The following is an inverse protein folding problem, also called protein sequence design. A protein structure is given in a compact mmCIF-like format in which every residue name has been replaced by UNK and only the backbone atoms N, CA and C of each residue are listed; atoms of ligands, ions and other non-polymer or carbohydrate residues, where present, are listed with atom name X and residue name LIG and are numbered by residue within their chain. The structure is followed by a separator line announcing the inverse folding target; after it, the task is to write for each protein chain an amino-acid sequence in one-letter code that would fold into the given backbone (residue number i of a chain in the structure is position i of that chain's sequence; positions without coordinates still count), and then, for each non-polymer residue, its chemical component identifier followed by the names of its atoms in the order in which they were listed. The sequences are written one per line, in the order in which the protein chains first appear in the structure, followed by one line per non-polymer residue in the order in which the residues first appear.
data_IF_516771041344
#
_entry.id   IF_516771041344
#
_cell.length_a   1.000
_cell.length_b   1.000
_cell.length_c   1.000
_cell.angle_alpha   90.00
_cell.angle_beta   90.00
_cell.angle_gamma   90.00
#
_symmetry.space_group_name_H-M   'P 1'
#
loop_
_entity.id
_entity.type
_entity.pdbx_description
1 polymer ?
#
# COMPACT_ATOMS: atom_id res chain seq x y z
N UNK A 1 -1.90 20.70 -6.13
CA UNK A 1 -3.45 20.81 -6.39
C UNK A 1 -3.76 20.53 -5.62
N UNK A 2 -5.80 21.02 -4.81
CA UNK A 2 -6.35 20.66 -4.05
C UNK A 2 -7.29 19.80 -4.69
N UNK A 3 -7.36 18.62 -3.86
CA UNK A 3 -8.40 17.27 -4.30
C UNK A 3 -10.01 17.56 -4.13
N UNK A 4 -10.82 17.43 -4.67
CA UNK A 4 -11.98 17.81 -4.25
C UNK A 4 -12.59 16.34 -3.07
N UNK A 5 -13.09 16.69 -2.25
CA UNK A 5 -13.61 15.33 -1.97
C UNK A 5 -15.12 14.54 -2.19
N UNK A 6 -15.15 13.18 -1.83
CA UNK A 6 -15.80 12.25 -2.78
C UNK A 6 -17.26 12.78 -1.87
N UNK A 7 -18.21 12.69 -2.54
CA UNK A 7 -19.59 12.69 -1.84
C UNK A 7 -19.94 11.33 -1.61
N UNK A 8 -19.83 11.27 0.20
CA UNK A 8 -20.22 10.15 0.68
C UNK A 8 -21.62 9.30 1.06
N UNK A 9 -22.60 10.21 0.15
CA UNK A 9 -23.92 9.46 0.03
C UNK A 9 -24.03 8.55 -0.54
N UNK A 10 -23.67 8.24 -1.45
CA UNK A 10 -23.85 6.96 -2.14
C UNK A 10 -22.30 6.11 -2.21
N UNK A 11 -21.46 6.46 -1.68
CA UNK A 11 -20.53 5.28 -1.55
C UNK A 11 -20.70 4.01 -0.08
N UNK A 12 -20.07 2.61 -1.23
CA UNK A 12 -20.19 1.48 0.09
C UNK A 12 -18.59 1.59 0.79
N UNK A 13 -18.67 2.20 1.89
CA UNK A 13 -17.33 1.71 2.55
C UNK A 13 -17.24 0.55 3.31
N UNK A 14 -16.39 0.87 3.47
CA UNK A 14 -15.71 -0.74 3.80
C UNK A 14 -14.98 -0.16 5.34
N UNK A 15 -15.24 -0.83 6.59
CA UNK A 15 -14.36 -0.45 8.36
C UNK A 15 -14.08 -1.32 8.40
N UNK A 16 -13.33 -2.70 8.24
CA UNK A 16 -13.13 -4.18 8.11
C UNK A 16 -13.13 -5.16 7.02
N UNK A 17 -11.95 -6.36 7.72
CA UNK A 17 -12.16 -7.21 6.57
C UNK A 17 -13.31 -8.10 6.57
N UNK A 18 -13.86 -8.03 7.93
CA UNK A 18 -15.31 -9.33 7.71
C UNK A 18 -16.28 -8.40 7.20
N UNK A 19 -16.43 -7.08 7.09
CA UNK A 19 -17.45 -6.54 6.16
C UNK A 19 -17.27 -6.57 4.54
N UNK A 20 -16.21 -6.21 4.59
CA UNK A 20 -15.42 -6.26 3.12
C UNK A 20 -16.12 -8.38 2.68
N UNK A 21 -15.36 -8.85 3.49
CA UNK A 21 -15.93 -10.47 2.80
C UNK A 21 -17.07 -10.46 2.66
N UNK A 22 -18.37 -9.91 3.58
CA UNK A 22 -19.57 -10.10 3.17
C UNK A 22 -20.05 -9.56 2.23
N UNK A 23 -19.71 -7.92 1.69
CA UNK A 23 -20.03 -7.23 0.48
C UNK A 23 -19.38 -8.29 -0.51
N UNK A 24 -18.90 -8.61 -1.05
CA UNK A 24 -17.92 -10.01 -1.73
C UNK A 24 -18.90 -10.83 -2.10
N UNK A 25 -19.34 -11.22 -0.96
CA UNK A 25 -20.30 -12.52 -1.18
C UNK A 25 -21.70 -12.32 -1.33
N UNK A 26 -22.30 -11.10 -1.16
CA UNK A 26 -23.44 -10.62 -1.99
C UNK A 26 -23.56 -10.14 -3.58
N UNK A 27 -22.17 -9.34 -3.64
CA UNK A 27 -21.83 -9.19 -4.85
C UNK A 27 -21.92 -10.43 -5.78
N UNK A 28 -21.41 -11.54 -5.22
CA UNK A 28 -21.30 -13.30 -5.94
C UNK A 28 -22.63 -13.82 -6.39
N UNK A 29 -23.52 -13.67 -4.72
CA UNK A 29 -25.01 -14.67 -5.06
C UNK A 29 -25.87 -13.57 -5.67
N UNK A 30 -25.58 -12.30 -5.93
CA UNK A 30 -25.92 -11.43 -6.62
C UNK A 30 -26.04 -11.78 -8.39
N UNK A 31 -24.30 -11.72 -8.85
CA UNK A 31 -24.10 -12.30 -9.63
C UNK A 31 -24.93 -13.87 -10.74
N UNK A 32 -24.42 -14.77 -9.10
CA UNK A 32 -24.82 -16.15 -10.11
C UNK A 32 -26.46 -16.50 -9.90
N UNK A 33 -27.11 -15.47 -9.17
CA UNK A 33 -28.51 -15.14 -9.28
C UNK A 33 -29.09 -14.54 -10.86
N UNK A 34 -28.33 -13.73 -11.80
CA UNK A 34 -28.58 -12.77 -12.45
C UNK A 34 -28.18 -13.71 -13.54
N UNK A 35 -27.12 -14.28 -13.79
CA UNK A 35 -26.38 -15.04 -15.59
C UNK A 35 -26.47 -16.59 -15.09
N UNK A 36 -27.17 -17.07 -14.01
CA UNK A 36 -26.75 -18.40 -13.95
C UNK A 36 -25.19 -19.49 -13.84
N UNK A 37 -24.37 -18.29 -14.33
CA UNK A 37 -22.91 -19.07 -14.68
C UNK A 37 -22.08 -18.43 -13.42
N UNK A 38 -21.09 -19.23 -12.32
CA UNK A 38 -20.12 -18.63 -11.83
C UNK A 38 -18.90 -17.61 -12.61
N UNK A 39 -18.86 -16.47 -12.39
CA UNK A 39 -18.20 -15.95 -13.52
C UNK A 39 -17.13 -15.69 -12.91
N UNK A 40 -15.73 -15.61 -12.88
CA UNK A 40 -14.42 -15.51 -12.22
C UNK A 40 -14.93 -13.57 -11.39
N UNK A 41 -14.31 -13.48 -10.65
CA UNK A 41 -14.09 -11.89 -10.27
C UNK A 41 -12.74 -11.97 -10.41
N UNK A 42 -12.45 -10.31 -10.69
CA UNK A 42 -11.30 -9.63 -10.63
C UNK A 42 -11.11 -8.52 -10.09
N UNK A 43 -10.23 -8.42 -9.48
CA UNK A 43 -9.82 -7.29 -8.15
C UNK A 43 -8.99 -6.57 -8.35
N UNK A 44 -8.85 -4.93 -8.52
CA UNK A 44 -7.92 -3.77 -8.50
C UNK A 44 -8.08 -3.09 -7.32
N UNK A 45 -7.04 -3.18 -6.15
CA UNK A 45 -7.10 -1.86 -5.13
C UNK A 45 -6.32 -0.91 -5.55
N UNK A 46 -6.49 0.45 -5.16
CA UNK A 46 -5.94 1.72 -4.83
C UNK A 46 -6.15 2.11 -3.96
N UNK A 47 -4.65 2.75 -3.16
CA UNK A 47 -4.14 3.52 -2.37
C UNK A 47 -5.10 5.22 -2.14
N UNK A 48 -5.63 5.24 -3.38
CA UNK A 48 -5.82 6.69 -3.45
C UNK A 48 -7.09 6.48 -4.72
N UNK A 49 -8.34 7.39 -4.39
CA UNK A 49 -9.22 7.59 -5.36
C UNK A 49 -8.96 8.63 -6.24
N UNK A 50 -8.74 9.34 -6.28
CA UNK A 50 -8.15 10.26 -7.13
C UNK A 50 -7.35 10.04 -8.48
N UNK A 51 -6.84 8.27 -8.35
CA UNK A 51 -6.14 8.00 -9.86
C UNK A 51 -7.08 7.31 -10.85
N UNK A 52 -6.78 7.81 -11.66
CA UNK A 52 -7.33 6.78 -12.83
C UNK A 52 -6.69 5.34 -12.97
N UNK A 53 -7.53 5.27 -13.74
CA UNK A 53 -7.25 3.23 -14.30
C UNK A 53 -6.69 3.14 -15.38
N UNK A 54 -5.57 3.46 -15.52
CA UNK A 54 -4.78 2.93 -16.50
C UNK A 54 -3.35 2.36 -16.45
N UNK A 55 -2.71 1.33 -17.11
CA UNK A 55 -1.05 0.84 -17.04
C UNK A 55 -0.15 1.98 -16.90
N UNK A 56 0.88 1.46 -16.72
CA UNK A 56 1.97 3.01 -16.21
C UNK A 56 2.76 3.35 -18.37
N UNK A 57 2.37 2.14 -19.53
CA UNK A 57 3.04 3.10 -20.67
C UNK A 57 1.84 3.87 -20.79
N UNK A 58 0.64 4.23 -20.35
CA UNK A 58 0.02 5.17 -20.85
C UNK A 58 -0.04 6.79 -20.09
N UNK A 59 0.66 6.59 -18.72
CA UNK A 59 1.29 7.94 -18.76
C UNK A 59 2.49 8.33 -18.62
N UNK A 60 2.26 9.56 -18.30
CA UNK A 60 3.68 10.72 -19.18
C UNK A 60 4.16 10.47 -20.66
N UNK A 61 2.99 10.46 -21.28
CA UNK A 61 3.24 10.57 -23.37
C UNK A 61 4.07 9.10 -23.23
N UNK A 62 4.65 7.82 -22.83
CA UNK A 62 5.58 7.28 -22.59
C UNK A 62 4.97 6.26 -24.19
N UNK A 63 3.95 6.05 -24.25
CA UNK A 63 3.29 5.57 -25.63
C UNK A 63 3.49 5.59 -26.72
N UNK A 64 4.24 7.08 -27.09
CA UNK A 64 5.20 6.93 -28.00
C UNK A 64 6.36 6.29 -28.49
N UNK A 65 7.34 6.62 -27.10
CA UNK A 65 8.11 5.41 -27.42
C UNK A 65 7.95 4.19 -26.95
N UNK A 66 7.17 3.20 -26.80
CA UNK A 66 6.95 2.03 -26.32
C UNK A 66 7.57 1.01 -27.12
N UNK A 67 7.60 0.88 -28.18
CA UNK A 67 8.28 0.36 -29.70
C UNK A 67 10.27 0.00 -28.58
N UNK A 68 10.22 1.12 -28.08
CA UNK A 68 11.89 1.41 -27.47
C UNK A 68 11.94 0.82 -26.28
N UNK A 69 11.08 1.22 -25.84
CA UNK A 69 11.26 0.51 -23.85
C UNK A 69 10.78 -0.61 -24.04
N UNK A 70 10.56 -1.56 -25.43
CA UNK A 70 10.19 -2.80 -25.61
C UNK A 70 12.03 -3.49 -25.31
N UNK A 71 12.53 -2.68 -26.38
CA UNK A 71 13.69 -3.44 -26.87
C UNK A 71 15.12 -2.95 -25.86
N UNK A 72 14.62 -2.23 -25.35
CA UNK A 72 16.44 -1.48 -24.32
C UNK A 72 16.14 -2.51 -23.38
N UNK A 73 15.77 -3.06 -23.22
CA UNK A 73 16.21 -4.20 -21.95
C UNK A 73 16.42 -5.04 -21.90
N UNK A 74 16.26 -5.75 -23.29
CA UNK A 74 16.74 -7.27 -24.01
C UNK A 74 18.01 -6.84 -24.18
N UNK A 75 18.31 -5.75 -24.69
CA UNK A 75 19.76 -5.32 -25.06
C UNK A 75 20.58 -4.96 -23.73
N UNK A 76 20.49 -4.23 -22.85
CA UNK A 76 21.31 -4.21 -21.50
C UNK A 76 20.79 -5.21 -21.36
N UNK A 77 20.78 -6.08 -20.51
CA UNK A 77 20.40 -7.55 -19.46
C UNK A 77 19.93 -8.72 -20.65
N UNK A 78 20.27 -8.84 -21.47
CA UNK A 78 19.92 -10.12 -22.60
C UNK A 78 20.04 -11.83 -21.68
N UNK A 79 20.62 -12.13 -20.99
CA UNK A 79 20.64 -13.30 -20.09
C UNK A 79 19.27 -13.28 -18.91
N UNK A 80 18.78 -12.22 -18.59
CA UNK A 80 17.78 -12.03 -17.63
C UNK A 80 16.46 -12.85 -18.65
N UNK A 81 16.74 -12.08 -19.92
CA UNK A 81 14.98 -12.75 -20.58
C UNK A 81 15.59 -14.20 -21.86
N UNK A 82 16.47 -14.77 -21.30
CA UNK A 82 16.59 -16.06 -22.20
C UNK A 82 15.44 -17.14 -21.94
N UNK A 83 15.37 -17.77 -20.74
CA UNK A 83 14.27 -18.40 -21.06
C UNK A 83 12.74 -17.94 -21.15
N UNK A 84 12.41 -16.85 -21.36
CA UNK A 84 10.84 -16.62 -21.64
C UNK A 84 11.06 -16.81 -22.82
N UNK A 85 9.72 -17.43 -23.53
CA UNK A 85 9.39 -17.56 -24.62
C UNK A 85 8.49 -16.99 -25.68
N UNK A 86 7.64 -15.69 -24.95
CA UNK A 86 6.65 -14.62 -25.01
C UNK A 86 7.00 -13.67 -24.93
N UNK A 87 6.14 -12.85 -25.89
CA UNK A 87 6.68 -11.24 -25.42
C UNK A 87 6.08 -11.10 -24.45
N UNK A 88 4.52 -11.39 -23.90
CA UNK A 88 3.56 -11.83 -23.15
C UNK A 88 4.59 -11.76 -21.73
N UNK A 89 5.32 -12.46 -21.08
CA UNK A 89 6.30 -13.06 -19.93
C UNK A 89 7.26 -12.41 -20.54
N UNK A 90 7.64 -11.67 -21.11
CA UNK A 90 8.94 -10.65 -21.27
C UNK A 90 8.29 -9.19 -20.55
N UNK A 91 7.24 -8.56 -21.28
CA UNK A 91 6.13 -7.76 -20.15
C UNK A 91 5.73 -7.82 -19.08
N UNK A 92 5.50 -9.07 -18.50
CA UNK A 92 5.24 -9.05 -16.78
C UNK A 92 6.27 -9.23 -16.21
N UNK A 93 7.65 -9.38 -17.00
CA UNK A 93 9.12 -9.29 -15.81
C UNK A 93 9.54 -7.91 -15.91
N UNK A 94 9.13 -7.21 -17.30
CA UNK A 94 9.50 -6.07 -17.02
C UNK A 94 8.43 -4.89 -16.11
N UNK A 95 6.97 -5.08 -16.15
CA UNK A 95 6.44 -4.67 -14.77
C UNK A 95 6.75 -4.99 -13.47
N UNK A 96 7.08 -6.16 -13.25
CA UNK A 96 7.60 -6.40 -12.03
C UNK A 96 8.58 -6.17 -11.45
N UNK A 97 9.97 -5.46 -12.73
CA UNK A 97 10.97 -4.67 -12.49
C UNK A 97 10.64 -2.97 -12.64
N UNK A 98 9.66 -2.77 -12.92
CA UNK A 98 9.04 -1.18 -12.54
C UNK A 98 8.91 -0.35 -13.79
N UNK A 99 9.45 -1.29 -15.29
CA UNK A 99 9.15 -0.78 -16.47
C UNK A 99 8.23 -0.44 -16.96
N UNK A 100 7.50 0.14 -17.39
CA UNK A 100 5.88 0.57 -17.92
C UNK A 100 5.61 -0.31 -19.20
N UNK A 101 4.67 -0.51 -18.92
CA UNK A 101 4.00 -1.93 -19.89
C UNK A 101 2.13 -1.62 -20.36
N UNK A 102 1.64 -2.02 -20.93
CA UNK A 102 0.34 -2.21 -21.50
C UNK A 102 -0.55 -3.13 -20.73
N UNK A 103 0.20 -3.86 -19.52
CA UNK A 103 -0.30 -4.35 -18.23
C UNK A 103 -0.93 -3.97 -17.35
N UNK A 104 -2.05 -3.97 -17.02
CA UNK A 104 -3.02 -3.51 -15.66
C UNK A 104 -2.59 -4.17 -14.54
N UNK A 105 -2.10 -4.03 -13.31
CA UNK A 105 -2.21 -5.12 -12.50
C UNK A 105 -3.54 -5.70 -11.74
N UNK A 106 -4.22 -6.77 -11.50
CA UNK A 106 -5.27 -7.54 -10.70
C UNK A 106 -4.60 -8.60 -9.86
N UNK A 107 -6.13 -8.72 -9.04
CA UNK A 107 -5.45 -10.31 -8.44
C UNK A 107 -7.14 -10.76 -8.91
N UNK A 108 -6.92 -11.95 -8.78
CA UNK A 108 -8.13 -13.15 -8.17
C UNK A 108 -9.00 -13.19 -6.18
N UNK A 109 -7.72 -12.22 -5.93
CA UNK A 109 -7.81 -12.51 -4.26
C UNK A 109 -8.22 -10.97 -3.53
N UNK A 110 -10.01 -11.10 -3.44
CA UNK A 110 -10.06 -10.07 -3.09
C UNK A 110 -9.59 -9.14 -2.28
N UNK A 111 -8.69 -9.63 -1.05
CA UNK A 111 -8.24 -9.70 0.07
C UNK A 111 -6.70 -9.37 -0.06
N UNK A 112 -5.94 -9.21 -1.53
CA UNK A 112 -4.96 -8.76 -1.49
C UNK A 112 -4.90 -7.24 -2.34
N UNK A 113 -6.78 -7.10 -3.07
CA UNK A 113 -6.84 -5.84 -3.44
C UNK A 113 -7.29 -5.09 -2.17
N UNK A 114 -7.97 -5.48 -1.18
CA UNK A 114 -8.16 -4.89 0.35
C UNK A 114 -6.93 -4.17 0.58
N UNK A 115 -5.75 -5.38 0.40
CA UNK A 115 -4.53 -4.61 1.12
C UNK A 115 -3.99 -3.55 0.10
N UNK A 116 -3.94 -3.42 -0.96
CA UNK A 116 -3.35 -2.54 -2.10
C UNK A 116 -4.10 -1.62 -1.95
N UNK A 117 -5.89 -1.25 -1.65
CA UNK A 117 -6.12 -0.30 -1.13
C UNK A 117 -5.97 0.93 0.12
N UNK A 118 -5.43 -0.40 1.29
CA UNK A 118 -5.23 0.15 2.45
C UNK A 118 -3.70 0.69 2.77
N UNK A 119 -2.85 0.67 1.43
CA UNK A 119 -1.45 1.35 1.48
C UNK A 119 -2.04 2.72 1.92
N UNK A 120 -0.76 3.17 2.75
CA UNK A 120 -0.86 4.41 3.32
C UNK A 120 0.20 5.47 2.14
N UNK A 121 -0.99 6.68 1.65
CA UNK A 121 -0.51 7.41 0.28
C UNK A 121 0.39 8.67 1.28
N UNK A 122 0.01 9.18 2.51
CA UNK A 122 0.34 10.29 3.26
C UNK A 122 -0.54 11.24 3.31
N UNK A 123 -1.06 12.64 4.25
CA UNK A 123 -1.80 13.20 3.90
C UNK A 123 -2.18 14.34 2.73
N UNK A 124 -3.04 14.55 2.40
CA UNK A 124 -3.24 15.03 1.40
C UNK A 124 -4.37 16.60 1.71
N UNK A 125 -4.30 17.34 0.99
CA UNK A 125 -4.29 19.12 1.08
C UNK A 125 -6.01 18.55 0.31
N UNK A 126 -7.17 18.79 0.41
CA UNK A 126 -8.48 18.70 -0.11
C UNK A 126 -8.80 19.92 -0.11
N UNK A 127 -9.87 20.12 -0.77
CA UNK A 127 -10.73 21.46 -1.66
C UNK A 127 -11.13 22.34 -0.08
N UNK A 128 -11.43 21.46 0.59
CA UNK A 128 -11.86 22.21 2.36
C UNK A 128 -11.26 22.58 3.12
N UNK A 129 -9.24 22.97 2.59
CA UNK A 129 -8.46 23.24 3.43
C UNK A 129 -8.02 22.11 4.83
N UNK A 130 -8.31 21.17 4.55
CA UNK A 130 -8.34 20.09 5.28
C UNK A 130 -6.63 18.85 4.70
N UNK A 131 -5.82 18.72 5.58
CA UNK A 131 -5.13 17.65 5.09
C UNK A 131 -5.88 16.13 5.92
N UNK A 132 -5.60 15.07 5.34
CA UNK A 132 -6.07 14.01 5.36
C UNK A 132 -5.42 13.02 4.98
N UNK A 133 -5.48 11.81 5.00
CA UNK A 133 -4.90 10.34 4.17
C UNK A 133 -6.34 10.04 3.29
N UNK A 134 -6.01 10.16 1.80
CA UNK A 134 -7.04 9.68 0.80
C UNK A 134 -7.56 8.60 1.12
N UNK A 135 -9.05 8.14 0.66
CA UNK A 135 -9.37 6.99 0.63
C UNK A 135 -8.92 6.13 -0.49
N UNK A 136 -8.90 4.67 0.37
CA UNK A 136 -8.41 3.37 -0.66
C UNK A 136 -9.45 3.34 -1.53
N UNK A 137 -9.81 2.79 -2.98
CA UNK A 137 -10.10 2.35 -4.01
C UNK A 137 -10.54 0.80 -4.22
N UNK A 138 -11.17 0.14 -4.01
CA UNK A 138 -11.31 -1.66 -5.10
C UNK A 138 -12.78 -1.66 -5.78
N UNK A 139 -12.10 -1.86 -7.17
CA UNK A 139 -12.27 -1.91 -8.13
C UNK A 139 -12.68 -3.37 -8.48
N UNK A 140 -13.69 -4.22 -8.68
CA UNK A 140 -13.85 -5.14 -9.72
C UNK A 140 -14.82 -5.44 -11.06
N UNK A 141 -13.83 -6.69 -12.05
CA UNK A 141 -14.79 -6.80 -13.01
C UNK A 141 -15.39 -8.15 -13.06
N UNK A 142 -15.55 -8.40 -14.18
CA UNK A 142 -16.31 -10.11 -14.32
C UNK A 142 -16.34 -10.14 -16.07
N UNK A 143 -15.97 -9.34 -16.50
CA UNK A 143 -16.63 -9.07 -18.02
C UNK A 143 -15.61 -9.86 -18.70
N UNK A 144 -14.79 -11.03 -18.33
CA UNK A 144 -13.72 -11.14 -19.28
C UNK A 144 -13.46 -12.73 -18.24
N UNK A 145 -13.22 -13.52 -19.72
CA UNK A 145 -12.58 -14.91 -19.58
C UNK A 145 -10.85 -14.85 -19.36
N UNK A 146 -10.54 -15.72 -18.60
CA UNK A 146 -8.99 -15.86 -18.54
C UNK A 146 -8.61 -16.45 -20.13
N UNK A 147 -7.64 -15.72 -20.67
CA UNK A 147 -6.70 -16.04 -21.39
C UNK A 147 -5.37 -16.21 -21.17
N UNK A 148 -4.50 -17.60 -21.88
CA UNK A 148 -3.51 -17.55 -21.57
C UNK A 148 -2.46 -16.88 -22.75
N UNK A 149 -0.99 -17.43 -21.88
CA UNK A 149 -0.10 -16.06 -22.47
C UNK A 149 0.19 -17.13 -23.81
N UNK A 150 -0.12 -17.54 -24.46
CA UNK A 150 0.11 -18.54 -25.32
C UNK A 150 -1.27 -17.98 -26.50
N UNK A 151 -2.52 -17.99 -26.59
CA UNK A 151 -3.24 -17.27 -27.07
C UNK A 151 -2.87 -16.13 -28.18
N UNK A 152 -3.47 -16.47 -29.20
CA UNK A 152 -3.09 -15.42 -30.41
C UNK A 152 -3.29 -14.45 -29.91
N UNK A 153 -4.65 -14.27 -29.68
CA UNK A 153 -4.58 -12.32 -29.43
C UNK A 153 -3.89 -11.66 -28.69
N UNK A 154 -3.24 -13.14 -27.55
CA UNK A 154 -2.48 -12.26 -26.65
C UNK A 154 -1.08 -11.82 -27.03
N UNK A 155 -0.60 -13.11 -28.10
CA UNK A 155 0.49 -12.38 -29.20
C UNK A 155 0.58 -12.11 -29.76
N UNK A 156 -0.55 -11.49 -30.27
CA UNK A 156 -0.71 -10.26 -31.19
C UNK A 156 -0.79 -8.81 -30.73
N UNK A 157 -1.00 -8.80 -29.70
CA UNK A 157 -1.10 -7.23 -28.56
C UNK A 157 0.03 -7.13 -28.54
N UNK A 158 0.96 -8.40 -27.48
CA UNK A 158 2.13 -7.86 -27.13
C UNK A 158 3.27 -7.76 -28.01
N UNK A 159 3.05 -8.28 -29.59
CA UNK A 159 3.85 -8.23 -30.08
C UNK A 159 3.75 -6.97 -30.97
N UNK A 160 2.38 -6.42 -31.19
CA UNK A 160 2.19 -4.67 -31.52
C UNK A 160 2.95 -3.79 -30.36
N UNK A 161 3.23 -3.87 -29.45
CA UNK A 161 3.57 -3.26 -28.38
C UNK A 161 5.08 -2.97 -28.66
N UNK A 162 5.23 -4.12 -29.13
CA UNK A 162 7.07 -4.08 -29.41
C UNK A 162 7.23 -3.26 -30.74
N UNK A 163 6.15 -2.73 -31.71
CA UNK A 163 6.36 -2.25 -32.81
C UNK A 163 6.43 -1.00 -33.43
N UNK A 164 7.44 -0.57 -34.28
CA UNK A 164 7.09 1.06 -34.27
C UNK A 164 6.19 1.30 -35.63
N UNK A 165 5.23 1.45 -34.88
CA UNK A 165 3.63 2.18 -35.90
C UNK A 165 4.02 3.35 -36.16
N UNK A 166 5.03 4.47 -36.26
CA UNK A 166 4.99 5.27 -36.48
C UNK A 166 5.63 5.20 -37.82
N UNK A 167 6.18 3.98 -38.32
CA UNK A 167 7.19 3.98 -39.89
C UNK A 167 6.23 3.02 -40.59
N UNK A 168 6.41 1.89 -39.99
CA UNK A 168 5.29 0.72 -40.52
C UNK A 168 4.23 0.55 -39.97
N UNK A 169 3.12 1.10 -40.56
CA UNK A 169 1.72 0.89 -39.45
C UNK A 169 0.37 0.93 -40.44
N UNK A 170 0.75 0.22 -42.09
CA UNK A 170 -0.59 -0.23 -42.66
C UNK A 170 -0.81 -1.85 -42.37
N UNK A 171 -2.15 -1.71 -42.63
CA UNK A 171 -2.51 -3.19 -42.54
C UNK A 171 -1.32 -3.99 -43.03
N UNK A 172 -1.53 -4.06 -44.46
CA UNK A 172 -0.34 -4.82 -44.79
C UNK A 172 0.59 -5.21 -44.31
N UNK A 173 1.78 -3.75 -43.66
CA UNK A 173 2.89 -3.82 -42.98
C UNK A 173 2.75 -4.82 -41.71
N UNK A 174 2.01 -4.31 -40.75
CA UNK A 174 1.60 -4.91 -39.55
C UNK A 174 1.32 -6.48 -39.76
N UNK A 175 0.36 -7.08 -40.77
CA UNK A 175 0.25 -8.04 -40.96
C UNK A 175 1.44 -9.14 -41.40
N UNK A 176 2.43 -8.58 -42.23
CA UNK A 176 3.61 -9.30 -42.99
C UNK A 176 4.67 -9.41 -41.87
N UNK A 177 5.01 -8.36 -40.81
CA UNK A 177 5.31 -8.46 -39.72
C UNK A 177 5.01 -9.67 -38.59
N UNK A 178 3.73 -9.56 -38.08
CA UNK A 178 3.29 -10.61 -37.78
C UNK A 178 3.63 -11.83 -38.43
N UNK A 179 3.87 -11.94 -39.70
CA UNK A 179 3.91 -13.59 -40.19
C UNK A 179 5.17 -13.80 -40.17
N UNK A 180 6.15 -12.77 -40.28
CA UNK A 180 7.68 -12.98 -40.50
C UNK A 180 7.95 -13.16 -39.01
N UNK A 181 7.68 -12.21 -37.90
CA UNK A 181 7.76 -12.61 -36.81
C UNK A 181 7.63 -13.88 -36.02
N UNK A 182 6.13 -14.91 -37.13
CA UNK A 182 5.86 -16.27 -36.78
C UNK A 182 4.59 -16.47 -35.46
N UNK A 183 4.16 -14.60 -35.29
CA UNK A 183 2.85 -14.64 -34.66
C UNK A 183 1.62 -15.55 -35.00
N UNK A 184 1.52 -15.32 -36.77
CA UNK A 184 0.54 -15.68 -37.33
C UNK A 184 1.22 -16.42 -38.67
N UNK A 185 0.08 -17.21 -39.05
CA UNK A 185 0.58 -18.32 -40.70
C UNK A 185 0.08 -17.30 -42.05
N UNK A 186 0.66 -18.03 -42.34
CA UNK A 186 0.49 -17.83 -43.93
C UNK A 186 -1.02 -17.26 -44.45
N UNK A 187 -2.17 -18.62 -44.11
CA UNK A 187 -3.48 -18.53 -44.17
C UNK A 187 -4.31 -17.69 -43.13
N UNK A 188 -3.80 -17.04 -41.69
CA UNK A 188 -4.52 -16.59 -41.39
C UNK A 188 -4.18 -14.71 -41.84
N UNK A 189 -2.60 -14.53 -42.66
CA UNK A 189 -2.39 -13.19 -43.04
C UNK A 189 -3.04 -12.82 -44.11
N UNK A 190 -2.77 -13.97 -45.13
CA UNK A 190 -3.87 -14.01 -46.36
C UNK A 190 -5.23 -13.63 -46.37
N UNK A 191 -5.61 -14.21 -45.49
CA UNK A 191 -7.27 -14.29 -44.91
C UNK A 191 -7.60 -12.55 -44.79
N UNK A 192 -6.61 -12.22 -43.77
CA UNK A 192 -7.14 -10.96 -42.77
C UNK A 192 -6.64 -9.68 -43.63
N UNK A 193 -5.79 -10.11 -45.01
CA UNK A 193 -5.93 -9.13 -45.45
C UNK A 193 -7.13 -8.39 -46.60
N UNK A 194 -8.12 -9.43 -46.66
CA UNK A 194 -9.06 -9.33 -47.22
C UNK A 194 -10.75 -8.62 -46.60
N UNK A 195 -10.48 -9.79 -45.39
CA UNK A 195 -11.41 -9.63 -43.75
C UNK A 195 -10.94 -9.62 -42.75
N UNK A 196 -10.51 -8.80 -42.76
CA UNK A 196 -9.72 -7.72 -41.77
C UNK A 196 -10.71 -7.82 -39.85
N UNK A 197 -11.77 -7.84 -39.91
CA UNK A 197 -12.70 -7.80 -39.11
C UNK A 197 -12.23 -8.22 -37.42
N UNK A 198 -12.35 -9.80 -38.22
CA UNK A 198 -11.46 -10.42 -36.69
C UNK A 198 -10.35 -9.98 -36.30
N UNK A 199 -9.37 -9.59 -36.80
CA UNK A 199 -7.99 -8.92 -37.03
C UNK A 199 -8.37 -7.62 -35.50
N UNK A 200 -9.21 -6.48 -36.18
CA UNK A 200 -9.60 -5.29 -36.11
C UNK A 200 -10.05 -5.62 -34.35
N UNK A 201 -10.79 -6.30 -34.26
CA UNK A 201 -11.47 -6.75 -33.00
C UNK A 201 -10.30 -7.52 -31.79
N UNK A 202 -9.71 -8.17 -32.37
CA UNK A 202 -8.53 -8.37 -31.41
C UNK A 202 -7.80 -7.22 -31.13
N UNK A 203 -7.50 -6.56 -32.19
CA UNK A 203 -6.28 -5.14 -31.58
C UNK A 203 -7.25 -4.43 -30.60
N UNK A 204 -8.39 -4.23 -30.48
CA UNK A 204 -9.34 -3.03 -30.03
C UNK A 204 -9.83 -4.03 -28.48
N UNK A 205 -10.16 -5.27 -28.55
CA UNK A 205 -10.42 -5.51 -27.27
C UNK A 205 -9.41 -5.46 -26.25
N UNK A 206 -9.46 -5.47 -25.09
CA UNK A 206 -8.62 -6.03 -23.55
C UNK A 206 -9.38 -7.53 -23.40
N UNK A 207 -7.69 -7.95 -22.73
CA UNK A 207 -7.67 -9.54 -22.52
C UNK A 207 -7.06 -9.46 -20.92
N UNK A 208 -7.89 -10.43 -20.32
CA UNK A 208 -7.60 -10.82 -18.33
C UNK A 208 -6.95 -12.01 -19.16
N UNK A 209 -5.33 -11.69 -18.81
CA UNK A 209 -4.48 -12.53 -18.69
C UNK A 209 -3.75 -13.72 -17.62
N UNK A 210 -4.09 -14.58 -17.67
CA UNK A 210 -3.47 -15.69 -16.43
C UNK A 210 -2.23 -16.10 -17.02
N UNK A 211 -0.96 -14.85 -16.00
CA UNK A 211 0.28 -15.13 -16.49
C UNK A 211 1.28 -16.57 -16.07
N UNK A 212 2.38 -16.95 -16.64
CA UNK A 212 3.27 -17.87 -16.02
C UNK A 212 3.55 -17.44 -14.85
N UNK A 213 3.16 -18.12 -13.28
CA UNK A 213 4.00 -17.98 -12.05
C UNK A 213 5.03 -18.44 -12.01
N UNK A 214 5.88 -17.72 -12.59
CA UNK A 214 7.56 -18.24 -12.64
C UNK A 214 7.68 -17.45 -11.62
N UNK A 215 6.92 -16.10 -11.72
CA UNK A 215 7.35 -14.76 -10.66
C UNK A 215 6.80 -15.43 -9.57
N UNK A 216 7.55 -15.92 -8.21
CA UNK A 216 6.89 -15.82 -7.26
C UNK A 216 6.01 -14.67 -6.11
N UNK A 217 6.92 -13.27 -6.49
CA UNK A 217 5.63 -12.17 -6.16
C UNK A 217 4.56 -12.47 -6.43
N UNK A 218 4.29 -12.56 -7.83
CA UNK A 218 3.07 -12.38 -9.00
C UNK A 218 2.11 -13.67 -8.07
N UNK A 219 2.63 -15.36 -8.32
CA UNK A 219 2.05 -15.90 -7.77
C UNK A 219 1.53 -15.70 -5.65
N UNK A 220 2.14 -15.31 -4.78
CA UNK A 220 2.01 -14.68 -3.45
C UNK A 220 0.77 -13.54 -3.30
N UNK A 221 0.49 -12.73 -5.02
CA UNK A 221 -0.70 -11.62 -5.04
C UNK A 221 -1.68 -12.68 -5.30
N UNK A 222 -1.42 -13.62 -5.79
CA UNK A 222 -2.73 -14.08 -7.19
C UNK A 222 -2.83 -13.58 -8.15
N UNK A 223 -1.93 -12.65 -9.03
CA UNK A 223 -1.99 -11.66 -9.40
C UNK A 223 -2.05 -12.12 -10.89
N UNK A 224 -2.91 -11.10 -12.07
CA UNK A 224 -3.16 -11.69 -12.89
C UNK A 224 -3.22 -10.18 -13.81
N UNK A 225 -3.26 -9.99 -14.95
CA UNK A 225 -3.10 -9.05 -15.89
C UNK A 225 -4.22 -8.70 -16.31
N UNK A 226 -4.90 -7.45 -16.88
CA UNK A 226 -5.37 -6.53 -18.09
C UNK A 226 -4.99 -6.37 -19.18
N UNK A 227 -4.55 -6.78 -20.13
CA UNK A 227 -3.25 -6.32 -21.31
C UNK A 227 -4.43 -5.72 -22.40
N UNK A 228 -3.83 -4.22 -22.18
CA UNK A 228 -4.86 -3.40 -22.95
C UNK A 228 -4.49 -3.02 -24.17
N UNK A 229 -5.34 -3.61 -25.12
CA UNK A 229 -4.90 -3.68 -27.16
C UNK A 229 -5.53 -2.07 -27.57
N UNK A 230 -6.05 -1.45 -26.88
CA UNK A 230 -6.32 -0.24 -27.66
C UNK A 230 -5.64 0.47 -28.82
N UNK A 231 -5.58 -0.13 -29.89
CA UNK A 231 -5.33 0.30 -30.91
C UNK A 231 -6.03 0.50 -31.83
N UNK A 232 -5.81 1.84 -32.76
CA UNK A 232 -6.64 2.66 -32.96
C UNK A 232 -6.72 2.47 -34.84
N UNK A 233 -7.59 1.73 -35.31
CA UNK A 233 -7.75 1.29 -36.88
C UNK A 233 -8.26 2.40 -37.48
N UNK A 234 -7.67 2.96 -38.63
CA UNK A 234 -8.08 4.01 -39.12
C UNK A 234 -8.33 3.68 -40.92
N UNK A 235 -9.30 3.36 -41.04
CA UNK A 235 -10.05 2.60 -42.53
C UNK A 235 -9.88 3.35 -43.66
N UNK A 236 -8.91 2.86 -44.47
CA UNK A 236 -8.67 3.47 -45.75
C UNK A 236 -9.54 3.18 -47.42
N UNK A 237 -9.61 3.44 -48.13
CA UNK A 237 -10.31 2.94 -49.52
C UNK A 237 -9.90 1.57 -49.80
N UNK A 238 -8.52 1.22 -49.81
CA UNK A 238 -8.30 0.20 -50.19
C UNK A 238 -7.92 -0.34 -48.66
N UNK A 239 -8.09 -1.43 -47.86
CA UNK A 239 -8.46 -2.04 -46.78
C UNK A 239 -6.44 -2.42 -46.34
N UNK A 240 -5.88 -2.53 -47.48
CA UNK A 240 -4.53 -3.36 -47.45
C UNK A 240 -3.45 -1.82 -46.52
N UNK A 241 -4.02 -0.44 -46.83
CA UNK A 241 -3.25 0.49 -46.45
C UNK A 241 -4.09 1.26 -45.64
N UNK A 242 -5.12 0.61 -44.95
CA UNK A 242 -5.66 1.18 -43.68
C UNK A 242 -4.71 1.02 -42.94
N UNK A 243 -4.44 1.93 -41.79
CA UNK A 243 -3.78 2.77 -41.05
C UNK A 243 -3.73 2.30 -39.33
N UNK A 244 -3.17 1.64 -38.70
CA UNK A 244 -2.96 1.08 -37.49
C UNK A 244 -2.13 2.01 -36.47
N UNK A 245 -2.82 2.31 -35.06
CA UNK A 245 -2.03 3.48 -34.59
C UNK A 245 -2.11 3.29 -33.15
N UNK A 246 -1.10 3.28 -32.49
CA UNK A 246 -0.99 3.20 -30.62
C UNK A 246 -1.96 4.21 -30.21
N UNK A 247 -3.44 3.69 -29.45
CA UNK A 247 -3.76 5.06 -28.76
C UNK A 247 -3.73 4.72 -27.33
N UNK A 248 -4.67 5.92 -26.15
CA UNK A 248 -4.69 5.63 -25.13
C UNK A 248 -6.21 5.82 -25.05
N UNK A 249 -6.60 4.98 -23.43
CA UNK A 249 -7.72 5.54 -23.27
C UNK A 249 -8.34 5.14 -21.75
N UNK A 250 -9.06 5.29 -21.52
CA UNK A 250 -9.81 5.09 -20.01
C UNK A 250 -10.45 3.60 -19.52
N UNK A 251 -9.38 2.96 -18.47
CA UNK A 251 -10.28 2.15 -18.25
C UNK A 251 -11.56 1.85 -17.29
N UNK A 252 -11.83 2.62 -16.71
CA UNK A 252 -12.88 2.65 -16.03
C UNK A 252 -13.90 2.15 -15.95
N UNK A 253 -14.51 2.31 -17.43
CA UNK A 253 -15.53 1.20 -18.40
C UNK A 253 -15.33 -0.20 -18.13
N UNK A 254 -14.32 -0.70 -18.05
CA UNK A 254 -14.07 -2.08 -17.78
C UNK A 254 -13.94 -2.83 -16.53
N UNK A 255 -14.44 -2.05 -15.80
CA UNK A 255 -15.04 -2.26 -14.35
C UNK A 255 -16.37 -2.07 -14.39
N UNK A 256 -16.86 -2.90 -12.71
CA UNK A 256 -17.90 -2.32 -12.53
C UNK A 256 -18.63 -1.50 -12.03
N UNK A 257 -19.41 -1.00 -12.11
CA UNK A 257 -20.04 1.00 -11.77
C UNK A 257 -19.86 0.84 -10.66
N UNK A 258 -20.22 -0.35 -10.10
CA UNK A 258 -20.21 -0.36 -8.30
C UNK A 258 -18.93 -0.66 -7.71
N UNK A 259 -18.28 -0.10 -6.81
CA UNK A 259 -16.88 -0.46 -6.39
C UNK A 259 -16.80 -0.18 -4.72
N UNK A 260 -15.90 -0.07 -4.00
CA UNK A 260 -15.94 -0.43 -2.83
C UNK A 260 -15.00 0.73 -2.35
N UNK A 261 -15.03 1.57 -1.12
CA UNK A 261 -14.14 2.72 -0.15
C UNK A 261 -13.71 2.30 0.82
N UNK A 262 -12.72 2.76 0.99
CA UNK A 262 -11.73 2.50 2.42
C UNK A 262 -11.40 4.12 2.72
N UNK A 263 -11.67 4.39 4.11
CA UNK A 263 -11.99 5.61 4.56
C UNK A 263 -10.22 5.62 4.46
N UNK A 264 -8.95 6.93 4.86
CA UNK A 264 -7.85 6.57 5.35
C UNK A 264 -7.90 6.41 6.97
N UNK A 265 -8.64 6.98 7.52
CA UNK A 265 -8.95 6.34 9.26
C UNK A 265 -8.72 4.79 9.05
N UNK A 266 -9.56 4.07 8.66
CA UNK A 266 -9.50 2.75 8.50
C UNK A 266 -8.64 1.94 8.02
N UNK A 267 -7.74 2.42 6.72
CA UNK A 267 -6.77 2.02 6.70
C UNK A 267 -5.85 0.76 7.25
N UNK A 268 -5.21 1.67 8.46
CA UNK A 268 -4.27 0.63 9.36
C UNK A 268 -4.90 -0.23 10.08
N UNK A 269 -6.21 -0.17 10.62
CA UNK A 269 -6.77 -0.71 11.37
C UNK A 269 -7.04 -2.25 10.65
N UNK A 270 -7.32 -1.59 9.42
CA UNK A 270 -7.83 -3.15 7.98
C UNK A 270 -6.42 -3.69 7.63
N UNK A 271 -5.21 -3.14 7.31
CA UNK A 271 -4.41 -3.86 7.25
C UNK A 271 -3.46 -4.91 8.85
N UNK A 272 -3.69 -4.68 9.82
CA UNK A 272 -3.77 -5.40 11.46
C UNK A 272 -4.57 -6.45 11.10
N UNK A 273 -6.18 -6.09 11.16
CA UNK A 273 -6.74 -7.57 10.00
C UNK A 273 -6.28 -8.51 9.33
N UNK A 274 -6.01 -7.54 8.27
CA UNK A 274 -5.28 -8.48 7.05
C UNK A 274 -4.19 -8.76 7.66
N UNK A 275 -2.75 -8.48 8.67
CA UNK A 275 -2.00 -8.93 8.48
C UNK A 275 -2.49 -10.51 9.81
N UNK A 276 -3.50 -10.35 10.55
CA UNK A 276 -3.82 -11.83 11.64
C UNK A 276 -4.32 -13.08 10.10
N UNK A 277 -4.29 -12.86 8.77
CA UNK A 277 -4.89 -13.58 7.83
C UNK A 277 -3.20 -13.80 6.83
N UNK A 278 -2.40 -13.23 7.54
CA UNK A 278 -1.16 -13.76 6.57
C UNK A 278 -1.04 -12.28 5.17
N UNK A 279 -1.61 -11.77 5.11
CA UNK A 279 -1.79 -10.37 4.03
C UNK A 279 -1.21 -9.19 4.23
N UNK A 280 0.21 -9.49 4.20
CA UNK A 280 0.91 -8.29 4.80
C UNK A 280 2.38 -8.15 3.67
N UNK A 281 3.03 -7.26 4.04
CA UNK A 281 4.07 -6.47 3.02
C UNK A 281 5.24 -7.94 2.83
N UNK A 282 5.67 -8.81 3.69
CA UNK A 282 6.60 -9.95 3.68
C UNK A 282 5.94 -10.93 3.17
N UNK A 283 4.60 -11.32 3.27
CA UNK A 283 4.17 -12.57 2.78
C UNK A 283 3.69 -11.93 1.00
N UNK A 284 3.28 -10.58 0.59
CA UNK A 284 3.51 -10.44 -0.70
C UNK A 284 4.00 -10.35 -1.25
N UNK A 285 4.71 -9.69 -0.94
CA UNK A 285 6.44 -9.51 -1.58
C UNK A 285 7.60 -9.86 -0.77
N UNK A 286 8.39 -11.14 -2.14
CA UNK A 286 8.95 -12.24 -1.68
C UNK A 286 10.56 -11.74 -1.49
N UNK A 287 10.60 -10.33 -2.05
CA UNK A 287 11.71 -9.60 -2.09
C UNK A 287 12.38 -9.18 -0.95
N UNK A 288 13.78 -9.03 -0.33
CA UNK A 288 14.40 -8.88 0.82
C UNK A 288 13.95 -7.71 1.05
N UNK A 289 14.25 -6.49 0.14
CA UNK A 289 13.76 -5.06 0.60
C UNK A 289 12.66 -5.19 1.82
N UNK A 290 11.58 -5.83 1.06
CA UNK A 290 10.14 -5.84 1.59
C UNK A 290 10.08 -6.80 2.78
N UNK A 291 10.59 -7.64 2.76
CA UNK A 291 10.56 -8.63 4.22
C UNK A 291 11.27 -7.69 5.36
N UNK A 292 12.59 -6.96 4.83
CA UNK A 292 13.51 -6.05 6.07
C UNK A 292 12.30 -4.85 6.24
N UNK A 293 12.11 -4.32 5.76
CA UNK A 293 11.02 -2.87 5.70
C UNK A 293 9.82 -4.05 6.65
N UNK A 294 9.59 -4.84 6.12
CA UNK A 294 8.07 -5.28 7.30
C UNK A 294 8.80 -5.78 8.46
N UNK A 295 9.96 -6.17 8.22
CA UNK A 295 10.52 -6.85 10.33
C UNK A 295 10.60 -5.61 10.99
N UNK A 296 11.04 -3.82 10.12
CA UNK A 296 11.22 -3.06 10.58
C UNK A 296 9.85 -2.56 11.48
N UNK A 297 8.69 -2.70 10.33
CA UNK A 297 7.52 -2.21 11.18
C UNK A 297 6.85 -2.97 12.10
N UNK A 298 7.13 -4.21 11.89
CA UNK A 298 6.54 -4.91 13.00
C UNK A 298 7.21 -4.82 14.17
N UNK A 299 8.24 -4.24 14.48
CA UNK A 299 8.91 -3.87 15.66
C UNK A 299 8.97 -2.50 16.18
N UNK A 300 8.35 -1.70 15.43
CA UNK A 300 8.02 -0.28 15.68
C UNK A 300 7.35 0.06 17.04
N UNK A 301 6.80 -1.03 17.75
CA UNK A 301 5.96 -1.26 19.02
C UNK A 301 6.68 -1.30 20.12
N UNK A 302 8.28 -1.32 19.81
CA UNK A 302 9.21 -2.27 20.53
C UNK A 302 10.29 -1.24 21.13
N UNK A 303 10.71 -0.06 19.84
CA UNK A 303 11.51 0.59 20.46
C UNK A 303 11.79 1.63 21.21
N UNK A 304 12.32 1.58 22.30
CA UNK A 304 12.58 3.03 23.54
C UNK A 304 13.47 4.12 22.59
N UNK A 305 13.30 5.24 22.74
CA UNK A 305 14.20 6.44 22.34
C UNK A 305 15.69 6.48 23.46
N UNK A 306 16.60 6.36 22.69
CA UNK A 306 18.21 5.96 23.01
C UNK A 306 18.39 8.15 23.00
N UNK A 307 19.66 8.34 24.02
CA UNK A 307 20.21 9.60 23.79
C UNK A 307 20.76 10.09 22.49
N UNK A 308 20.94 10.74 22.57
CA UNK A 308 22.01 11.34 21.11
C UNK A 308 23.34 11.23 21.39
N UNK A 309 23.65 10.84 20.47
CA UNK A 309 25.58 10.56 20.89
C UNK A 309 26.07 12.02 21.06
N UNK A 310 26.46 12.04 22.01
CA UNK A 310 27.77 13.05 22.63
C UNK A 310 29.11 12.97 23.29
N UNK A 311 29.75 13.25 21.51
CA UNK A 311 31.61 13.18 21.57
C UNK A 311 32.35 13.28 22.73
N UNK A 312 32.53 12.60 23.72
CA UNK A 312 33.33 12.52 24.95
C UNK A 312 34.56 13.78 24.17
N UNK A 313 34.73 15.20 24.85
CA UNK A 313 35.60 15.70 25.06
C UNK A 313 36.27 15.87 26.72
N UNK A 314 37.64 16.04 27.08
CA UNK A 314 38.33 16.13 27.54
C UNK A 314 38.14 17.14 29.01
N UNK A 315 37.77 18.27 27.75
CA UNK A 315 38.05 19.29 28.48
C UNK A 315 36.88 19.97 28.99
N UNK A 316 35.99 19.49 29.51
CA UNK A 316 34.54 19.81 29.84
C UNK A 316 34.47 19.15 31.25
N UNK A 317 35.00 18.89 31.32
CA UNK A 317 34.82 17.69 32.95
C UNK A 317 34.84 19.04 34.46
N UNK A 318 34.58 19.80 34.35
CA UNK A 318 34.22 20.63 35.68
C UNK A 318 32.82 21.56 35.00
N UNK A 319 31.45 20.85 35.50
CA UNK A 319 30.65 21.85 35.93
C UNK A 319 29.23 20.97 35.02
N UNK A 320 28.86 19.64 34.75
CA UNK A 320 28.05 19.16 34.94
C UNK A 320 27.97 17.40 35.35
N UNK A 321 27.78 16.82 36.40
CA UNK A 321 27.57 15.30 36.44
C UNK A 321 26.05 15.26 35.59
N UNK A 322 26.01 14.14 34.59
CA UNK A 322 25.23 13.92 34.34
C UNK A 322 24.72 12.78 34.98
N UNK A 323 22.79 13.37 35.36
CA UNK A 323 22.11 12.66 36.27
C UNK A 323 21.44 11.02 36.22
N UNK A 324 22.10 10.39 34.83
CA UNK A 324 22.17 9.08 34.64
C UNK A 324 23.21 8.00 35.24
N UNK A 325 23.88 8.92 36.33
CA UNK A 325 24.81 8.16 37.09
C UNK A 325 24.00 8.34 38.50
N UNK A 326 23.33 8.77 38.81
CA UNK A 326 22.52 8.66 40.46
C UNK A 326 21.14 8.20 40.08
N UNK A 327 20.48 7.68 39.22
CA UNK A 327 19.66 6.85 39.35
C UNK A 327 18.81 6.00 40.44
N UNK A 328 19.65 5.12 40.65
CA UNK A 328 18.94 4.92 42.08
C UNK A 328 18.79 5.68 43.76
N UNK A 329 19.70 6.74 43.60
CA UNK A 329 19.26 7.84 44.48
C UNK A 329 18.44 8.08 44.11
N UNK A 330 17.61 9.14 42.91
CA UNK A 330 16.48 9.35 42.77
C UNK A 330 15.56 8.48 42.85
N UNK A 331 15.43 7.66 42.53
CA UNK A 331 14.14 6.62 42.40
C UNK A 331 14.44 6.20 43.98
N UNK A 332 15.34 6.25 44.97
CA UNK A 332 14.93 6.06 46.64
C UNK A 332 14.87 7.21 46.92
N UNK A 333 14.59 8.49 46.81
CA UNK A 333 14.46 9.43 46.97
C UNK A 333 12.83 9.70 46.73
N UNK A 334 12.33 9.29 45.72
CA UNK A 334 10.75 9.08 45.12
C UNK A 334 10.08 8.25 46.00
N UNK A 335 10.44 7.11 46.53
CA UNK A 335 10.24 6.04 47.25
C UNK A 335 9.74 6.22 48.48
N UNK A 336 10.95 7.01 49.15
CA UNK A 336 11.14 7.41 50.42
C UNK A 336 10.43 9.03 51.09
N UNK A 337 9.92 9.36 50.13
CA UNK A 337 8.83 10.71 50.07
C UNK A 337 7.71 10.58 49.16
N UNK A 338 7.36 9.62 49.03
CA UNK A 338 6.07 9.38 48.19
C UNK A 338 4.84 9.65 49.02
N UNK A 339 4.87 8.69 50.54
CA UNK A 339 3.57 9.00 51.00
C UNK A 339 3.44 10.09 51.63
N UNK A 340 4.25 10.95 51.89
CA UNK A 340 4.10 12.33 52.44
C UNK A 340 4.21 13.78 51.56
N UNK A 341 4.38 13.82 50.18
CA UNK A 341 4.41 14.39 49.66
C UNK A 341 2.97 13.87 48.59
N UNK A 342 2.47 12.95 48.04
CA UNK A 342 1.21 12.61 47.64
C UNK A 342 -0.01 12.60 48.95
N UNK A 343 0.36 13.35 49.94
CA UNK A 343 -0.78 13.46 51.14
C UNK A 343 -1.86 14.31 50.59
N UNK A 344 -3.12 13.52 50.50
CA UNK A 344 -4.50 14.28 50.87
C UNK A 344 -4.89 14.62 49.22
N UNK A 345 -3.90 13.62 48.50
CA UNK A 345 -4.42 14.00 46.94
C UNK A 345 -4.70 12.15 46.35
N UNK A 346 -4.12 11.50 46.76
CA UNK A 346 -4.00 10.10 46.92
C UNK A 346 -4.71 9.56 48.25
N UNK A 347 -5.73 8.77 48.36
CA UNK A 347 -6.27 8.38 49.59
C UNK A 347 -5.69 7.49 49.64
N UNK A 348 -5.29 6.88 51.09
CA UNK A 348 -4.44 5.62 51.66
C UNK A 348 -4.46 4.44 51.81
N UNK A 349 -5.85 3.88 50.66
CA UNK A 349 -5.56 2.71 50.44
C UNK A 349 -5.49 2.67 48.84
N UNK A 350 -4.79 3.78 48.24
CA UNK A 350 -4.59 3.55 46.76
C UNK A 350 -2.88 4.12 46.87
N UNK A 351 -2.28 4.82 47.64
CA UNK A 351 -1.30 4.67 47.63
C UNK A 351 0.01 3.74 47.16
N UNK A 352 -0.67 2.51 47.86
CA UNK A 352 0.40 1.19 47.20
C UNK A 352 0.28 1.15 45.70
N UNK A 353 -0.44 1.24 45.24
CA UNK A 353 -0.76 0.34 44.01
C UNK A 353 -0.42 1.81 42.74
N UNK A 354 -1.08 2.85 43.21
CA UNK A 354 -0.10 4.38 42.28
C UNK A 354 1.34 4.08 42.51
N UNK A 355 1.95 4.07 43.67
CA UNK A 355 3.25 3.65 43.86
C UNK A 355 3.80 2.57 42.62
N UNK A 356 3.02 1.49 42.95
CA UNK A 356 3.76 0.25 41.82
C UNK A 356 3.33 0.51 40.41
N UNK A 357 2.55 1.50 40.13
CA UNK A 357 2.16 1.68 38.49
C UNK A 357 3.52 2.71 38.50
N UNK A 358 4.03 3.75 39.10
CA UNK A 358 4.98 4.49 39.06
C UNK A 358 6.33 3.67 38.95
N UNK A 359 6.90 2.21 40.07
CA UNK A 359 7.90 1.63 39.85
C UNK A 359 7.81 0.61 38.83
N UNK A 360 6.68 0.41 38.08
CA UNK A 360 6.93 -0.17 37.11
C UNK A 360 7.35 0.14 35.75
N UNK A 361 7.45 1.65 35.81
CA UNK A 361 7.94 2.34 34.48
C UNK A 361 9.41 3.03 34.85
N UNK A 362 10.07 2.36 36.03
CA UNK A 362 11.50 2.97 36.18
C UNK A 362 12.05 2.74 35.64
N UNK A 363 12.84 3.11 34.14
CA UNK A 363 13.84 2.61 33.31
C UNK A 363 14.75 4.09 33.21
N UNK A 364 15.92 3.67 32.74
CA UNK A 364 16.95 4.70 32.39
C UNK A 364 16.45 6.24 32.24
N UNK A 365 16.83 7.04 33.06
CA UNK A 365 16.29 8.09 32.39
C UNK A 365 14.61 8.68 32.55
N UNK A 366 13.93 8.24 32.68
CA UNK A 366 12.38 7.74 32.79
C UNK A 366 11.72 9.70 32.75
N UNK A 367 12.16 10.18 33.75
CA UNK A 367 11.82 11.53 34.24
C UNK A 367 11.79 12.71 32.84
N UNK A 368 12.91 12.63 32.30
CA UNK A 368 13.13 13.27 31.03
C UNK A 368 12.17 12.84 29.88
N UNK A 369 11.22 11.39 29.50
CA UNK A 369 10.72 11.10 28.71
C UNK A 369 9.11 11.12 28.90
N UNK A 370 8.79 11.94 27.96
CA UNK A 370 7.09 12.67 27.56
C UNK A 370 6.29 11.25 27.45
N UNK A 371 6.88 10.21 26.55
CA UNK A 371 5.70 9.31 26.29
C UNK A 371 6.01 8.33 27.68
N UNK A 372 6.85 7.87 28.69
CA UNK A 372 6.69 7.49 29.89
C UNK A 372 5.94 8.15 31.06
N UNK A 373 6.05 9.52 30.79
CA UNK A 373 5.30 10.24 31.85
C UNK A 373 3.86 10.24 31.65
N UNK A 374 3.38 9.81 29.89
CA UNK A 374 2.17 9.87 29.58
C UNK A 374 1.53 8.94 29.77
N UNK A 375 2.46 7.84 29.96
CA UNK A 375 2.22 5.89 29.78
C UNK A 375 1.63 5.83 31.61
N UNK A 376 2.05 6.70 32.44
CA UNK A 376 2.35 7.44 33.75
C UNK A 376 0.76 7.58 33.99
N UNK A 377 0.41 8.47 33.50
CA UNK A 377 -0.97 9.33 33.60
C UNK A 377 -2.04 8.48 33.00
N UNK A 378 -1.75 7.89 31.40
CA UNK A 378 -2.70 6.80 31.58
C UNK A 378 -2.80 5.59 31.95
N UNK A 379 -1.98 4.96 32.76
CA UNK A 379 -1.99 3.54 33.55
C UNK A 379 -2.88 4.59 34.94
N UNK A 380 -2.69 5.19 35.75
CA UNK A 380 -3.12 5.97 37.09
C UNK A 380 -4.46 6.61 36.05
N UNK A 381 -4.26 7.10 35.13
CA UNK A 381 -5.98 7.04 34.83
C UNK A 381 -6.92 5.84 34.72
N UNK A 382 -6.54 4.87 34.20
CA UNK A 382 -6.91 3.46 33.71
C UNK A 382 -7.67 3.09 35.24
N UNK A 383 -6.40 3.03 36.18
CA UNK A 383 -6.62 2.68 37.45
C UNK A 383 -8.12 3.46 38.53
N UNK A 384 -8.09 4.65 37.82
CA UNK A 384 -9.36 5.69 38.58
C UNK A 384 -10.15 5.90 38.05
N UNK A 385 -10.20 5.10 36.74
CA UNK A 385 -11.68 4.98 35.47
C UNK A 385 -12.18 4.17 36.49
N UNK A 386 -11.78 2.74 36.68
CA UNK A 386 -12.26 1.86 37.38
C UNK A 386 -13.00 1.53 38.80
N UNK A 387 -12.29 3.05 39.42
CA UNK A 387 -12.95 3.09 40.73
C UNK A 387 -13.78 4.44 40.73
N UNK A 388 -14.04 5.30 40.12
CA UNK A 388 -14.70 6.29 39.90
C UNK A 388 -15.70 6.06 38.72
N UNK A 389 -16.88 6.85 38.89
CA UNK A 389 -17.73 6.89 37.56
C UNK A 389 -17.35 7.97 36.49
N UNK A 390 -16.59 8.88 36.48
CA UNK A 390 -16.50 10.06 36.10
C UNK A 390 -15.06 10.18 35.44
N UNK A 391 -14.76 10.16 33.75
CA UNK A 391 -13.61 10.30 33.52
C UNK A 391 -13.13 11.76 33.48
N UNK A 392 -13.40 12.31 33.65
CA UNK A 392 -12.73 13.67 33.84
C UNK A 392 -12.20 14.03 35.49
N UNK A 393 -12.50 12.89 36.74
CA UNK A 393 -12.24 13.50 37.20
C UNK A 393 -10.73 12.08 37.95
N UNK A 394 -10.96 11.51 37.14
CA UNK A 394 -9.59 10.18 36.89
C UNK A 394 -8.48 10.70 36.73
N UNK A 395 -8.81 11.23 34.74
CA UNK A 395 -7.78 12.42 34.34
C UNK A 395 -6.97 13.48 35.14
N UNK A 396 -7.65 14.59 35.54
CA UNK A 396 -6.99 15.30 36.52
C UNK A 396 -6.49 14.83 37.82
N UNK A 397 -7.01 13.94 38.53
CA UNK A 397 -6.14 13.03 39.28
C UNK A 397 -4.72 12.94 38.65
N UNK A 398 -4.94 12.29 37.83
CA UNK A 398 -3.79 11.23 37.39
C UNK A 398 -2.46 12.61 36.90
N UNK A 399 -3.04 13.82 36.38
CA UNK A 399 -2.28 15.00 35.99
C UNK A 399 -1.61 15.41 37.14
N UNK A 400 -2.65 15.27 38.11
CA UNK A 400 -1.64 16.02 39.37
C UNK A 400 -0.51 15.54 39.72
N UNK A 401 -0.95 13.80 39.93
CA UNK A 401 -0.16 12.84 40.29
C UNK A 401 1.38 13.31 39.42
N UNK A 402 1.76 13.43 38.13
CA UNK A 402 2.61 13.52 37.42
C UNK A 402 3.38 14.79 37.58
N UNK A 403 2.37 15.64 37.78
CA UNK A 403 2.94 16.93 37.81
C UNK A 403 4.12 17.10 39.51
N UNK A 404 3.16 16.39 40.13
CA UNK A 404 3.92 16.14 41.73
C UNK A 404 5.24 15.37 41.43
N UNK A 405 4.99 14.34 41.05
CA UNK A 405 6.77 13.69 40.06
C UNK A 405 7.27 13.76 39.55
N UNK A 406 7.34 14.97 38.62
CA UNK A 406 8.15 16.05 38.31
C UNK A 406 8.55 16.74 39.39
N UNK A 407 7.48 17.89 39.96
CA UNK A 407 8.73 18.18 40.86
C UNK A 407 9.08 17.91 42.15
N UNK A 408 9.01 16.06 42.44
CA UNK A 408 10.07 15.70 42.64
C UNK A 408 11.53 14.96 42.36
N UNK A 409 11.24 15.17 40.89
CA UNK A 409 12.51 14.85 40.51
C UNK A 409 13.19 16.45 40.09
N UNK A 410 12.56 17.44 40.18
CA UNK A 410 12.87 18.70 39.96
C UNK A 410 13.46 19.18 41.17
N UNK A 411 13.29 19.08 42.61
CA UNK A 411 13.66 19.32 43.81
C UNK A 411 15.17 18.48 44.23
N UNK A 412 14.94 17.11 43.49
CA UNK A 412 16.23 16.50 43.98
C UNK A 412 17.20 16.76 42.74
N UNK A 413 17.08 17.05 42.43
CA UNK A 413 17.98 18.07 41.36
C UNK A 413 18.77 19.42 41.75
N UNK A 414 17.71 20.34 42.37
CA UNK A 414 17.90 21.31 42.77
C UNK A 414 18.81 20.83 43.74
N UNK A 415 18.75 20.06 44.70
CA UNK A 415 18.85 19.76 46.25
C UNK A 415 20.55 19.02 45.48
N UNK A 416 21.15 19.10 44.88
CA UNK A 416 22.23 18.03 44.20
C UNK A 416 23.05 19.29 44.21
N UNK A 417 22.26 20.32 42.96
CA UNK A 417 23.28 21.54 42.60
C UNK A 417 23.51 22.43 44.17
N UNK A 418 22.76 22.80 44.89
CA UNK A 418 23.17 23.33 46.13
C UNK A 418 24.35 22.61 46.82
N UNK A 419 24.23 21.31 46.87
CA UNK A 419 25.60 20.41 47.74
C UNK A 419 27.01 20.08 47.27
N UNK A 420 26.82 20.60 45.72
CA UNK A 420 27.96 21.01 45.29
C UNK A 420 28.23 19.11 44.80
N UNK A 421 27.57 18.53 44.52
CA UNK A 421 28.42 17.17 44.32
C UNK A 421 27.93 16.85 42.54
#
# INVERSE_FOLDING_TARGET
MAYKEIDESNITLIDSVGSFIEMIKRVKETKEAQDGTSTELYFRGQETEFWDIEPSIFRDDMLSIEHKLMQMPLQKSPTEFRDLNSMFDIMTKYQHYGMCTRLLDLTTNPLVALYFACKKHGAVKYVTEEEKEPYGVIYYTDKYYSSQSTDIEIQIVSALASYDLEKENTLSDVLERLYHDRVIDKRTKDNWLVNYGEFVKIIQNNYMVMPTYTNERLRKQSGVFLLTSLFSFNKENDSKNSVISKAKGKLKEEFSNTYFYVSGEDKENILNELDLYNINEATLFPELEHQLSYIKYANRNLVNPVTDFIKYEEESANNKQDIGVKQPELEQYILDNFDDRFKGIIGEEDVKEVLNIIKEQFTVDWYKRNPILSKINMSITGYYLKKYESRDVAKRKAEQIVTLLNQMVEDFITAMDERGE
#
